data_IF_047942430388
#
_entry.id   IF_047942430388
#
_cell.length_a   1.000
_cell.length_b   1.000
_cell.length_c   1.000
_cell.angle_alpha   90.00
_cell.angle_beta   90.00
_cell.angle_gamma   90.00
#
_symmetry.space_group_name_H-M   'P 1'
#
loop_
_entity.id
_entity.type
_entity.pdbx_description
1 polymer ?
#
# COMPACT_ATOMS: atom_id res chain seq x y z
N UNK A 1 -48.66 13.70 -45.63
CA UNK A 1 -48.21 14.91 -44.69
C UNK A 1 -49.38 13.96 -43.43
N UNK A 2 -48.45 14.02 -42.40
CA UNK A 2 -48.66 13.70 -40.90
C UNK A 2 -48.06 12.69 -40.39
N UNK A 3 -46.54 12.39 -40.00
CA UNK A 3 -46.84 11.05 -39.02
C UNK A 3 -46.24 11.92 -37.86
N UNK A 4 -47.13 11.79 -36.21
CA UNK A 4 -46.86 11.93 -35.37
C UNK A 4 -47.53 10.85 -34.15
N UNK A 5 -46.56 10.58 -32.81
CA UNK A 5 -47.03 9.97 -32.28
C UNK A 5 -47.22 8.42 -31.70
N UNK A 6 -46.24 7.65 -31.29
CA UNK A 6 -45.89 7.09 -30.03
C UNK A 6 -44.46 7.02 -29.64
N UNK A 7 -44.51 7.39 -28.59
CA UNK A 7 -43.30 6.89 -27.82
C UNK A 7 -42.76 7.99 -26.26
N UNK A 8 -43.65 8.24 -25.63
CA UNK A 8 -43.13 8.38 -24.15
C UNK A 8 -44.56 7.66 -23.15
N UNK A 9 -43.63 6.76 -22.59
CA UNK A 9 -44.34 6.09 -21.51
C UNK A 9 -43.61 4.92 -20.61
N UNK A 10 -42.14 4.19 -21.71
CA UNK A 10 -41.62 3.36 -21.23
C UNK A 10 -40.71 3.78 -20.10
N UNK A 11 -39.82 4.99 -20.21
CA UNK A 11 -38.74 5.80 -19.30
C UNK A 11 -38.55 5.36 -18.07
N UNK A 12 -40.25 5.89 -17.34
CA UNK A 12 -40.15 6.48 -15.96
C UNK A 12 -40.53 5.05 -14.57
N UNK A 13 -40.55 4.36 -15.16
CA UNK A 13 -40.62 2.74 -14.54
C UNK A 13 -39.44 2.44 -13.85
N UNK A 14 -38.70 2.03 -14.90
CA UNK A 14 -37.21 1.47 -14.45
C UNK A 14 -36.61 2.08 -13.75
N UNK A 15 -36.24 3.27 -13.48
CA UNK A 15 -35.58 4.23 -12.72
C UNK A 15 -36.08 4.25 -11.31
N UNK A 16 -36.79 3.77 -10.78
CA UNK A 16 -37.10 3.38 -9.45
C UNK A 16 -37.02 2.78 -8.49
N UNK A 17 -36.99 1.68 -9.16
CA UNK A 17 -36.44 0.39 -8.87
C UNK A 17 -35.42 0.17 -8.76
N UNK A 18 -34.43 0.63 -9.87
CA UNK A 18 -33.05 0.53 -9.29
C UNK A 18 -32.23 1.47 -8.08
N UNK A 19 -32.93 2.45 -8.21
CA UNK A 19 -32.35 3.59 -7.04
C UNK A 19 -32.85 2.50 -5.09
N UNK A 20 -33.82 2.15 -5.14
CA UNK A 20 -34.00 1.81 -3.73
C UNK A 20 -32.70 0.84 -3.45
N UNK A 21 -32.26 -0.40 -4.27
CA UNK A 21 -31.98 -1.83 -3.61
C UNK A 21 -30.54 -1.07 -3.76
N UNK A 22 -30.01 -0.15 -4.54
CA UNK A 22 -28.60 0.36 -4.69
C UNK A 22 -28.34 0.98 -3.35
N UNK A 23 -29.46 2.22 -3.03
CA UNK A 23 -29.47 2.54 -1.37
C UNK A 23 -29.26 2.21 -0.71
N UNK A 24 -29.89 1.13 -0.34
CA UNK A 24 -29.93 -0.39 0.96
C UNK A 24 -28.54 -0.65 1.35
N UNK A 25 -28.02 -1.22 -0.27
CA UNK A 25 -26.59 -2.43 -0.21
C UNK A 25 -25.48 -1.38 -0.23
N UNK A 26 -25.71 -0.08 -0.67
CA UNK A 26 -24.47 0.58 0.07
C UNK A 26 -23.86 1.04 1.37
N UNK A 27 -25.34 1.45 1.96
CA UNK A 27 -25.13 1.52 3.19
C UNK A 27 -25.12 0.27 4.58
N UNK A 28 -25.69 -1.13 3.99
CA UNK A 28 -25.19 -2.03 4.34
C UNK A 28 -23.66 -2.31 4.54
N UNK A 29 -22.99 -2.45 3.11
CA UNK A 29 -21.27 -2.42 2.81
C UNK A 29 -20.42 -1.21 3.89
N UNK A 30 -21.39 0.07 3.62
CA UNK A 30 -20.67 1.23 4.34
C UNK A 30 -20.55 0.83 5.84
N UNK A 31 -21.75 0.18 6.46
CA UNK A 31 -22.01 0.38 7.69
C UNK A 31 -20.78 -0.89 8.08
N UNK A 32 -20.43 -2.07 7.17
CA UNK A 32 -19.90 -3.38 7.41
C UNK A 32 -18.21 -2.58 7.45
N UNK A 33 -18.08 -1.46 6.70
CA UNK A 33 -16.77 -1.75 6.35
C UNK A 33 -16.48 -0.23 7.77
N UNK A 34 -16.93 0.26 7.87
CA UNK A 34 -17.30 1.03 9.04
C UNK A 34 -17.15 0.69 10.21
N UNK A 35 -18.04 -0.49 10.49
CA UNK A 35 -17.25 -1.66 11.79
C UNK A 35 -16.18 -2.24 11.82
N UNK A 36 -15.88 -2.25 10.76
CA UNK A 36 -14.46 -3.21 10.84
C UNK A 36 -13.45 -1.96 11.05
N UNK A 37 -13.18 -1.01 10.51
CA UNK A 37 -12.55 0.34 11.18
C UNK A 37 -13.17 0.71 12.25
N UNK A 38 -13.83 0.76 12.85
CA UNK A 38 -14.40 1.03 14.26
C UNK A 38 -13.57 0.43 15.30
N UNK A 39 -13.15 -0.91 15.17
CA UNK A 39 -12.75 -1.84 15.90
C UNK A 39 -10.91 -1.92 15.98
N UNK A 40 -10.66 -0.76 15.44
CA UNK A 40 -9.25 -0.90 14.73
C UNK A 40 -8.42 -0.51 16.00
N UNK A 41 -7.35 -0.75 16.83
CA UNK A 41 -5.86 -1.08 16.78
C UNK A 41 -5.66 -0.90 15.31
N UNK A 42 -5.82 -1.26 14.28
CA UNK A 42 -5.67 -1.47 13.21
C UNK A 42 -5.49 -0.49 12.07
N UNK A 43 -6.05 0.87 11.84
CA UNK A 43 -6.32 1.77 10.97
C UNK A 43 -4.74 2.54 11.21
N UNK A 44 -3.97 1.74 11.62
CA UNK A 44 -2.56 2.78 11.46
C UNK A 44 -1.78 2.88 10.75
N UNK A 45 -1.71 2.60 9.52
CA UNK A 45 -1.42 2.53 8.21
C UNK A 45 -1.82 3.82 7.49
N UNK A 46 -3.54 3.94 7.62
CA UNK A 46 -3.97 4.65 6.86
C UNK A 46 -4.01 5.99 7.62
N UNK A 47 -3.94 6.07 8.82
CA UNK A 47 -3.87 7.14 9.80
C UNK A 47 -2.85 7.94 9.86
N UNK A 48 -1.35 7.05 9.82
CA UNK A 48 -0.21 7.46 9.55
C UNK A 48 0.25 8.36 7.98
N UNK A 49 -0.86 7.55 7.26
CA UNK A 49 -0.17 8.38 6.29
C UNK A 49 -1.43 9.49 5.68
N UNK A 50 -2.56 9.26 5.99
CA UNK A 50 -3.83 10.74 6.43
C UNK A 50 -2.78 12.02 7.55
N UNK A 51 -1.85 11.55 8.32
CA UNK A 51 -1.29 12.81 9.26
C UNK A 51 0.02 12.78 8.91
N UNK A 52 0.36 12.15 7.72
CA UNK A 52 1.62 12.20 6.74
C UNK A 52 2.01 14.16 6.22
N UNK A 53 3.10 14.51 6.44
CA UNK A 53 3.18 15.64 5.99
C UNK A 53 2.54 16.10 4.06
N UNK A 54 2.00 16.70 3.57
CA UNK A 54 2.07 16.65 1.93
C UNK A 54 2.57 17.93 1.54
N UNK A 55 3.24 17.78 0.14
CA UNK A 55 4.36 18.30 -0.38
C UNK A 55 3.43 19.78 -1.01
N UNK A 56 4.81 20.44 -0.70
CA UNK A 56 4.54 21.68 -1.25
C UNK A 56 4.84 21.86 -2.82
N UNK A 57 3.88 23.18 -3.18
CA UNK A 57 3.92 23.57 -4.47
C UNK A 57 4.18 24.58 -4.58
N UNK A 58 5.04 25.45 -4.86
CA UNK A 58 6.69 24.43 -5.58
C UNK A 58 7.07 23.28 -4.65
N UNK A 59 7.77 22.57 -5.21
CA UNK A 59 8.31 21.65 -4.33
C UNK A 59 9.79 21.95 -4.01
N UNK A 60 10.02 22.59 -2.78
CA UNK A 60 11.18 23.29 -1.97
C UNK A 60 11.99 22.24 -1.37
N UNK A 61 11.43 21.76 -0.77
CA UNK A 61 12.14 20.19 -0.22
C UNK A 61 11.87 18.52 -0.96
N UNK A 62 12.63 17.92 -0.27
CA UNK A 62 12.12 16.08 -0.43
C UNK A 62 10.72 15.72 0.08
N UNK A 63 10.35 14.87 -0.52
CA UNK A 63 8.84 14.79 0.24
C UNK A 63 8.84 13.30 -0.19
N UNK A 64 9.15 12.46 1.04
CA UNK A 64 8.98 11.05 0.65
C UNK A 64 7.58 10.61 1.54
N UNK A 65 7.15 9.64 0.83
CA UNK A 65 6.25 8.46 2.10
C UNK A 65 6.46 7.09 1.27
N UNK A 66 6.58 5.81 2.35
CA UNK A 66 7.24 4.37 1.83
C UNK A 66 6.73 3.66 3.11
N UNK A 67 6.19 2.53 2.58
CA UNK A 67 5.79 1.47 3.32
C UNK A 67 7.15 0.88 4.73
N UNK A 68 8.06 1.27 4.26
CA UNK A 68 8.97 1.33 5.32
C UNK A 68 8.93 2.13 6.35
N UNK A 69 8.50 3.74 5.97
CA UNK A 69 8.85 4.84 6.69
C UNK A 69 7.18 4.56 7.34
N UNK A 70 6.20 3.99 7.12
CA UNK A 70 4.55 3.83 7.85
C UNK A 70 5.22 2.76 8.74
N UNK A 71 5.76 1.91 8.61
CA UNK A 71 5.60 0.54 9.51
C UNK A 71 7.14 1.19 10.51
N UNK A 72 8.38 1.81 10.12
CA UNK A 72 8.99 2.12 11.15
C UNK A 72 8.46 3.21 11.98
N UNK A 73 7.35 3.73 12.07
CA UNK A 73 6.67 4.74 12.96
C UNK A 73 5.70 4.23 14.17
N UNK A 74 6.20 2.51 14.16
CA UNK A 74 5.01 1.49 15.19
C UNK A 74 5.78 1.86 16.20
N UNK A 75 5.14 2.01 17.44
CA UNK A 75 5.89 1.71 18.80
C UNK A 75 7.16 0.78 18.98
N UNK A 76 6.94 -0.27 18.39
CA UNK A 76 7.32 -1.65 18.83
C UNK A 76 8.08 -1.88 17.34
N UNK A 77 9.12 -2.06 16.89
CA UNK A 77 9.87 -2.09 15.60
C UNK A 77 10.68 -3.92 16.11
N UNK A 78 10.32 -5.34 15.68
CA UNK A 78 11.67 -6.09 16.65
C UNK A 78 12.74 -5.99 15.81
N UNK A 79 14.08 -6.05 16.24
CA UNK A 79 15.48 -5.32 15.75
C UNK A 79 15.76 -6.23 14.96
N UNK A 80 15.50 -7.20 14.73
CA UNK A 80 15.72 -7.74 13.31
C UNK A 80 15.14 -7.52 11.98
N UNK A 81 13.94 -6.91 12.43
CA UNK A 81 13.13 -6.53 11.21
C UNK A 81 13.51 -4.96 10.78
N UNK A 82 14.06 -4.20 11.55
CA UNK A 82 14.48 -3.22 11.51
C UNK A 82 15.80 -3.13 10.02
N UNK A 83 16.62 -4.24 10.25
CA UNK A 83 17.65 -4.28 9.53
C UNK A 83 16.64 -4.59 8.07
N UNK A 84 15.31 -4.52 7.87
CA UNK A 84 14.79 -5.24 6.41
C UNK A 84 13.98 -4.26 5.85
N UNK A 85 14.05 -3.12 6.80
CA UNK A 85 12.91 -2.25 6.76
C UNK A 85 13.29 -1.19 5.45
N UNK A 86 14.04 -1.10 4.89
CA UNK A 86 14.70 -0.43 4.02
C UNK A 86 14.15 -1.28 2.24
N UNK A 87 14.19 -2.67 2.41
CA UNK A 87 14.00 -3.43 1.22
C UNK A 87 12.54 -3.14 1.28
N UNK A 88 11.76 -2.91 1.73
CA UNK A 88 9.81 -2.34 1.86
C UNK A 88 10.14 -1.22 0.74
N UNK A 89 11.00 -0.35 0.73
CA UNK A 89 10.69 0.73 -0.36
C UNK A 89 11.36 0.50 -1.41
N UNK A 90 11.44 -0.59 -1.97
CA UNK A 90 11.72 -1.51 -3.34
C UNK A 90 9.88 -2.02 -3.55
N UNK A 91 9.34 -1.93 -2.61
CA UNK A 91 7.82 -2.66 -2.99
C UNK A 91 6.77 -1.70 -2.40
N UNK A 92 7.27 0.14 -2.39
CA UNK A 92 6.16 0.52 -1.78
C UNK A 92 6.60 2.20 -1.62
N UNK A 93 6.92 2.97 -2.40
CA UNK A 93 7.61 4.10 -2.14
C UNK A 93 7.33 5.55 -2.83
N UNK A 94 6.46 6.20 -2.92
CA UNK A 94 6.55 7.32 -3.45
C UNK A 94 7.61 8.55 -3.24
N UNK A 95 8.43 8.95 -4.15
CA UNK A 95 9.45 10.08 -3.57
C UNK A 95 9.26 11.63 -5.03
N UNK A 96 9.48 12.06 -4.39
CA UNK A 96 9.06 13.50 -5.36
C UNK A 96 9.97 14.94 -4.26
N UNK A 97 10.73 15.43 -5.36
CA UNK A 97 11.82 16.50 -4.72
C UNK A 97 11.87 17.48 -5.91
N UNK A 98 12.56 19.11 -5.36
CA UNK A 98 12.68 19.89 -6.35
C UNK A 98 13.65 19.24 -7.68
N UNK A 99 14.53 17.92 -7.49
CA UNK A 99 15.95 17.48 -8.24
C UNK A 99 15.71 16.07 -8.98
N UNK A 100 14.37 15.22 -7.91
CA UNK A 100 13.97 14.21 -8.53
C UNK A 100 12.73 13.67 -8.52
N UNK A 101 12.70 12.38 -8.55
CA UNK A 101 11.08 11.73 -8.73
C UNK A 101 11.24 10.34 -8.74
N UNK A 102 10.56 9.85 -7.88
CA UNK A 102 10.59 8.00 -7.81
C UNK A 102 9.84 7.25 -7.66
N UNK A 103 9.36 6.12 -7.57
CA UNK A 103 8.63 4.66 -7.22
C UNK A 103 9.43 3.54 -6.71
N UNK A 104 9.31 3.44 -5.99
CA UNK A 104 9.42 1.50 -5.13
C UNK A 104 10.82 2.05 -5.17
N UNK A 105 11.37 2.43 -4.69
CA UNK A 105 12.82 2.52 -4.45
C UNK A 105 13.96 2.78 -5.46
N UNK A 106 13.12 3.66 -6.90
CA UNK A 106 14.15 3.98 -7.51
C UNK A 106 13.37 5.22 -7.95
N UNK A 107 14.40 6.40 -8.09
CA UNK A 107 14.23 7.68 -8.16
C UNK A 107 15.28 8.26 -9.58
N UNK A 108 14.41 9.10 -9.98
CA UNK A 108 14.99 9.80 -11.57
C UNK A 108 15.17 11.51 -11.57
N UNK A 109 16.62 11.70 -11.68
CA UNK A 109 16.54 13.00 -11.59
C UNK A 109 15.55 13.52 -13.18
N UNK A 110 14.94 14.81 -12.87
CA UNK A 110 13.77 15.20 -13.54
C UNK A 110 14.28 15.25 -14.45
N UNK A 111 16.25 16.14 -14.82
CA UNK A 111 16.33 16.59 -16.60
C UNK A 111 16.70 15.15 -17.24
N UNK A 112 16.32 13.66 -16.25
CA UNK A 112 16.40 12.13 -17.57
C UNK A 112 14.59 12.11 -17.87
N UNK A 113 13.67 12.85 -17.32
CA UNK A 113 12.61 12.36 -17.24
C UNK A 113 12.56 12.92 -18.99
N UNK A 114 11.47 12.06 -19.57
CA UNK A 114 10.83 11.63 -21.09
C UNK A 114 9.48 12.31 -20.82
N UNK A 115 8.66 11.79 -20.13
CA UNK A 115 7.14 11.65 -20.07
C UNK A 115 6.64 11.35 -18.55
N UNK A 116 5.69 11.95 -18.26
CA UNK A 116 4.74 11.29 -16.99
C UNK A 116 3.63 11.10 -17.71
N UNK A 117 3.14 9.42 -17.22
CA UNK A 117 1.67 8.60 -17.46
C UNK A 117 1.02 9.00 -16.59
N UNK A 118 -0.09 8.98 -16.18
CA UNK A 118 -1.34 8.72 -15.68
C UNK A 118 -1.89 8.17 -16.18
N UNK A 119 -2.42 7.18 -15.18
CA UNK A 119 -3.18 5.65 -15.58
C UNK A 119 -4.68 6.27 -14.24
N UNK A 120 -5.87 5.12 -14.46
CA UNK A 120 -6.96 5.67 -14.02
C UNK A 120 -6.90 4.82 -12.77
N UNK A 121 -7.05 5.25 -11.76
CA UNK A 121 -7.75 4.63 -10.32
C UNK A 121 -7.80 3.35 -10.44
N UNK A 122 -8.72 3.06 -11.17
CA UNK A 122 -9.99 2.20 -11.66
C UNK A 122 -8.82 1.21 -11.90
N UNK A 123 -7.87 0.98 -12.96
CA UNK A 123 -6.55 -0.03 -13.59
C UNK A 123 -5.75 -0.48 -12.78
N UNK A 124 -5.50 0.53 -11.94
CA UNK A 124 -4.20 0.44 -10.90
C UNK A 124 -4.69 -0.72 -9.55
N UNK A 125 -5.57 -0.88 -9.54
CA UNK A 125 -6.23 -0.88 -7.81
C UNK A 125 -7.31 -2.30 -8.09
N UNK A 126 -7.03 -3.24 -8.90
CA UNK A 126 -7.75 -4.34 -9.25
C UNK A 126 -7.13 -5.58 -8.54
N UNK A 127 -7.96 -6.48 -7.92
CA UNK A 127 -7.34 -7.67 -6.78
C UNK A 127 -6.01 -8.59 -7.44
N UNK A 128 -5.91 -8.62 -8.64
CA UNK A 128 -5.12 -9.56 -9.44
C UNK A 128 -3.55 -9.03 -8.59
N UNK A 129 -3.87 -7.78 -8.82
CA UNK A 129 -2.91 -7.00 -8.40
C UNK A 129 -2.00 -7.46 -6.69
N UNK A 130 -3.35 -7.24 -6.05
CA UNK A 130 -3.01 -7.22 -4.62
C UNK A 130 -2.68 -8.57 -3.60
N UNK A 131 -3.04 -10.06 -4.08
CA UNK A 131 -2.57 -10.90 -3.90
C UNK A 131 -1.45 -11.12 -4.25
N UNK A 132 -1.24 -10.85 -5.69
CA UNK A 132 0.40 -11.00 -6.29
C UNK A 132 1.32 -10.17 -5.50
N UNK A 133 0.59 -8.95 -4.70
CA UNK A 133 1.86 -7.83 -4.04
C UNK A 133 2.06 -8.41 -2.90
N UNK A 134 1.34 -9.18 -2.18
CA UNK A 134 1.63 -10.07 -0.64
C UNK A 134 2.54 -11.02 -1.39
N UNK A 135 2.48 -12.12 -2.18
CA UNK A 135 3.28 -12.78 -2.62
C UNK A 135 4.71 -12.59 -2.49
N UNK A 136 4.84 -11.05 -3.36
CA UNK A 136 6.11 -10.41 -3.76
C UNK A 136 6.30 -10.14 -2.22
N UNK A 137 5.90 -9.35 -1.36
CA UNK A 137 6.38 -8.99 -0.33
C UNK A 137 6.94 -10.20 0.61
N UNK A 138 6.38 -11.11 0.21
CA UNK A 138 6.96 -12.90 0.69
C UNK A 138 8.28 -12.94 -0.01
N UNK A 139 8.51 -13.16 -1.33
CA UNK A 139 9.39 -13.79 -1.75
C UNK A 139 11.02 -12.31 -2.12
N UNK A 140 10.17 -10.89 -1.87
CA UNK A 140 11.49 -9.98 -1.82
C UNK A 140 12.30 -9.88 -0.14
N UNK A 141 11.45 -10.36 0.43
CA UNK A 141 12.55 -10.50 2.08
C UNK A 141 12.99 -11.63 2.04
N UNK A 142 14.55 -11.66 2.84
CA UNK A 142 15.27 -12.63 2.47
C UNK A 142 14.81 -13.58 4.25
N UNK A 143 14.91 -14.53 4.32
CA UNK A 143 14.20 -15.48 4.79
C UNK A 143 15.24 -15.56 6.54
N UNK A 144 15.30 -14.53 7.01
CA UNK A 144 16.16 -14.26 8.30
C UNK A 144 14.88 -13.95 9.74
N UNK A 145 15.16 -13.66 10.85
CA UNK A 145 14.20 -13.77 11.88
C UNK A 145 13.65 -12.44 11.93
N UNK A 146 12.49 -12.41 12.55
CA UNK A 146 11.92 -11.05 12.12
C UNK A 146 10.74 -10.78 10.53
N UNK A 147 11.01 -11.67 9.47
CA UNK A 147 10.86 -11.72 8.22
C UNK A 147 9.19 -11.82 8.60
N UNK A 148 8.38 -12.60 9.44
CA UNK A 148 7.19 -12.93 9.29
C UNK A 148 7.02 -11.84 9.83
N UNK A 149 7.29 -11.08 10.95
CA UNK A 149 6.65 -10.05 12.10
C UNK A 149 6.38 -9.24 10.32
N UNK A 150 7.71 -9.00 9.80
CA UNK A 150 7.79 -7.75 8.49
C UNK A 150 6.80 -7.70 7.16
N UNK A 151 6.68 -8.76 6.65
CA UNK A 151 5.85 -9.69 5.97
C UNK A 151 4.17 -9.37 6.49
N UNK A 152 3.90 -9.61 7.63
CA UNK A 152 2.40 -9.52 8.22
C UNK A 152 2.29 -7.73 8.31
N UNK A 153 2.98 -6.89 8.57
CA UNK A 153 2.59 -5.93 8.97
C UNK A 153 2.74 -4.85 7.54
N UNK A 154 3.98 -4.96 6.44
CA UNK A 154 3.92 -4.83 5.58
C UNK A 154 2.78 -4.96 4.74
N UNK A 155 1.86 -6.37 4.80
CA UNK A 155 0.77 -6.58 3.73
C UNK A 155 -0.52 -6.24 4.91
N UNK A 156 -0.39 -5.97 6.29
CA UNK A 156 -1.64 -5.33 6.87
C UNK A 156 -1.75 -3.57 6.20
N UNK A 157 -0.74 -3.06 6.32
CA UNK A 157 -0.55 -1.53 6.01
C UNK A 157 -0.93 -1.45 4.02
N UNK A 158 -0.39 -2.49 3.53
CA UNK A 158 -0.78 -2.54 2.07
C UNK A 158 -1.92 -2.58 2.14
N UNK A 159 -2.65 -3.50 2.22
CA UNK A 159 -4.04 -3.86 2.51
C UNK A 159 -4.85 -2.90 2.76
N UNK A 160 -4.61 -2.46 4.22
CA UNK A 160 -5.35 -1.52 4.78
C UNK A 160 -5.56 0.20 3.93
N UNK A 161 -4.01 0.47 3.25
CA UNK A 161 -4.16 1.65 2.28
C UNK A 161 -5.03 1.57 1.22
N UNK A 162 -4.62 0.11 0.46
CA UNK A 162 -5.44 -0.09 -0.90
C UNK A 162 -7.04 -0.14 -0.67
N UNK A 163 -7.50 -1.07 0.07
CA UNK A 163 -8.88 -0.76 1.12
C UNK A 163 -9.36 1.13 0.87
N UNK A 164 -8.67 1.65 1.80
CA UNK A 164 -9.02 3.19 1.71
C UNK A 164 -8.70 4.33 0.20
N UNK A 165 -8.26 3.67 -0.14
CA UNK A 165 -7.53 4.27 -1.51
C UNK A 165 -8.50 3.88 -2.78
N UNK A 166 -9.18 2.44 -2.58
CA UNK A 166 -10.38 1.82 -3.24
C UNK A 166 -11.86 2.76 -3.37
N UNK A 167 -12.36 2.70 -1.50
CA UNK A 167 -13.23 3.57 -1.17
C UNK A 167 -13.19 4.79 -2.02
N UNK A 168 -11.88 5.77 -1.77
CA UNK A 168 -11.53 7.03 -2.51
C UNK A 168 -11.90 6.85 -3.83
N UNK A 169 -11.52 6.15 -4.81
CA UNK A 169 -11.24 5.99 -6.26
C UNK A 169 -13.11 5.72 -6.11
N UNK A 170 -13.72 5.27 -5.71
CA UNK A 170 -15.21 5.34 -5.61
C UNK A 170 -16.17 6.31 -5.95
N UNK A 171 -15.19 7.53 -5.02
CA UNK A 171 -16.08 8.52 -4.65
C UNK A 171 -15.92 9.58 -5.48
N UNK A 172 -14.74 9.47 -6.35
CA UNK A 172 -13.80 10.44 -7.17
C UNK A 172 -12.74 9.51 -7.91
N UNK A 173 -13.21 9.26 -9.29
CA UNK A 173 -12.38 8.23 -10.66
C UNK A 173 -11.08 9.80 -10.75
N UNK A 174 -9.80 9.76 -10.89
CA UNK A 174 -8.91 10.15 -10.78
C UNK A 174 -7.95 9.70 -12.07
N UNK A 175 -6.80 10.20 -12.83
CA UNK A 175 -6.20 9.64 -13.19
C UNK A 175 -5.14 10.36 -12.49
N UNK A 176 -3.86 9.16 -12.42
CA UNK A 176 -2.75 9.40 -11.36
C UNK A 176 -1.29 9.49 -12.07
N UNK A 177 -0.26 10.01 -11.54
CA UNK A 177 0.86 10.21 -12.37
C UNK A 177 1.17 9.02 -11.71
N UNK A 178 1.54 7.63 -12.21
CA UNK A 178 1.90 6.33 -11.54
C UNK A 178 2.91 5.55 -12.57
N UNK A 179 3.35 6.29 -13.54
CA UNK A 179 4.61 6.01 -14.50
C UNK A 179 5.37 6.83 -14.85
N UNK A 180 7.10 6.54 -15.10
CA UNK A 180 7.70 7.85 -15.46
C UNK A 180 8.53 6.99 -15.83
N UNK A 181 8.27 7.27 -17.70
CA UNK A 181 9.60 7.01 -18.11
C UNK A 181 10.71 8.08 -18.56
N UNK A 182 11.91 7.42 -18.28
CA UNK A 182 12.57 8.01 -17.98
C UNK A 182 14.30 7.89 -18.48
N UNK A 183 15.13 8.41 -19.11
CA UNK A 183 16.12 7.54 -19.76
C UNK A 183 16.92 7.16 -18.92
N UNK A 184 17.49 5.67 -18.98
CA UNK A 184 18.55 4.91 -18.37
C UNK A 184 20.08 5.59 -18.92
N UNK A 185 21.08 4.64 -18.00
CA UNK A 185 22.40 5.21 -18.12
C UNK A 185 22.53 5.19 -19.63
N UNK A 186 22.33 4.45 -20.51
CA UNK A 186 22.36 4.58 -21.97
C UNK A 186 21.49 4.92 -22.88
N UNK A 187 20.64 6.00 -22.25
CA UNK A 187 20.10 7.01 -22.95
C UNK A 187 18.40 6.41 -23.14
N UNK A 188 18.71 5.38 -23.45
CA UNK A 188 17.13 4.45 -24.03
C UNK A 188 16.01 4.61 -22.89
N UNK A 189 14.95 5.00 -23.77
CA UNK A 189 13.70 4.61 -22.19
C UNK A 189 13.67 3.83 -21.47
N UNK A 190 13.07 4.02 -20.27
CA UNK A 190 12.74 2.90 -19.36
C UNK A 190 11.42 3.30 -18.50
N UNK A 191 11.09 2.28 -18.35
CA UNK A 191 9.38 2.40 -17.83
C UNK A 191 10.19 2.22 -16.08
N UNK A 192 9.43 3.17 -15.17
CA UNK A 192 9.52 3.14 -13.84
C UNK A 192 8.39 3.35 -13.51
N UNK A 193 7.43 2.18 -13.48
CA UNK A 193 5.96 2.29 -12.50
C UNK A 193 5.92 2.01 -11.01
N UNK A 194 4.97 3.12 -10.99
CA UNK A 194 4.37 2.58 -9.38
C UNK A 194 3.26 1.91 -8.62
N UNK A 195 3.89 0.41 -8.41
CA UNK A 195 3.15 -0.46 -7.84
C UNK A 195 1.95 -0.11 -6.57
N UNK A 196 1.07 -1.10 -6.26
CA UNK A 196 -0.13 -0.54 -5.53
C UNK A 196 -0.20 0.06 -4.42
N UNK A 197 0.96 0.21 -3.68
CA UNK A 197 1.41 0.95 -2.67
C UNK A 197 1.43 2.35 -3.26
N UNK A 198 2.39 3.03 -4.03
CA UNK A 198 2.47 3.99 -4.87
C UNK A 198 1.26 4.38 -5.25
N UNK A 199 0.60 3.70 -6.02
CA UNK A 199 -0.64 4.27 -6.79
C UNK A 199 -1.94 4.73 -5.26
N UNK A 200 -1.90 3.98 -4.44
CA UNK A 200 -2.81 4.01 -2.98
C UNK A 200 -2.37 5.07 -2.36
N UNK A 201 -1.23 5.42 -2.60
CA UNK A 201 -0.50 6.39 -1.41
C UNK A 201 -0.93 8.25 -2.57
N UNK A 202 -0.51 8.15 -3.56
CA UNK A 202 -1.08 8.93 -4.21
C UNK A 202 -2.74 8.88 -4.78
N UNK A 203 -3.67 8.41 -4.39
CA UNK A 203 -4.83 8.12 -4.54
C UNK A 203 -5.62 8.93 -3.08
N UNK A 204 -4.51 8.81 -2.07
CA UNK A 204 -5.29 9.38 -0.34
C UNK A 204 -4.64 10.65 -0.46
N UNK A 205 -3.35 10.85 -0.90
CA UNK A 205 -2.47 12.41 -1.09
C UNK A 205 -2.47 12.85 -2.22
N UNK A 206 -3.59 13.39 -2.69
CA UNK A 206 -3.74 13.56 -3.95
C UNK A 206 -2.70 14.86 -4.02
N UNK A 207 -2.13 15.55 -3.44
CA UNK A 207 -1.44 16.85 -3.43
C UNK A 207 0.27 16.49 -3.71
N UNK A 208 0.45 14.95 -3.31
CA UNK A 208 1.65 14.74 -4.13
C UNK A 208 1.79 14.45 -5.49
N UNK A 209 0.18 13.75 -6.04
CA UNK A 209 0.04 13.46 -7.27
C UNK A 209 0.33 15.00 -8.09
N UNK A 210 -0.41 15.85 -7.57
CA UNK A 210 -0.61 17.27 -8.24
C UNK A 210 0.62 18.14 -8.28
N UNK A 211 1.75 17.69 -7.10
CA UNK A 211 2.93 17.84 -6.81
C UNK A 211 3.63 17.54 -8.28
N UNK A 212 4.18 15.62 -8.36
CA UNK A 212 4.39 15.52 -9.01
C UNK A 212 3.80 16.12 -11.25
N UNK A 213 2.99 16.47 -11.30
CA UNK A 213 2.30 17.34 -12.49
C UNK A 213 2.53 18.65 -12.61
N UNK A 214 2.76 19.14 -11.23
CA UNK A 214 3.17 20.39 -11.27
C UNK A 214 4.54 20.84 -11.61
N UNK A 215 5.35 19.94 -11.02
CA UNK A 215 6.83 19.83 -11.43
C UNK A 215 7.02 19.52 -12.95
N UNK A 216 6.21 18.51 -13.26
CA UNK A 216 6.70 18.20 -14.77
C UNK A 216 6.05 19.05 -15.33
N UNK A 217 4.75 20.14 -15.42
CA UNK A 217 4.34 21.05 -16.28
C UNK A 217 5.44 22.17 -16.23
N UNK A 218 5.66 22.95 -15.01
CA UNK A 218 6.66 23.73 -14.98
C UNK A 218 8.34 23.48 -15.70
N UNK A 219 8.58 22.16 -15.89
CA UNK A 219 9.92 21.90 -16.89
C UNK A 219 9.40 21.38 -18.40
N UNK A 220 8.58 21.29 -18.33
CA UNK A 220 8.00 21.13 -20.35
C UNK A 220 8.03 19.78 -20.54
N UNK A 221 7.94 18.99 -19.35
CA UNK A 221 8.23 17.43 -19.87
C UNK A 221 6.44 17.16 -19.45
N UNK A 222 6.30 16.04 -20.94
CA UNK A 222 4.74 15.50 -21.29
C UNK A 222 3.95 14.68 -20.21
N UNK A 223 2.87 15.47 -19.93
CA UNK A 223 1.82 14.55 -19.51
C UNK A 223 1.06 13.68 -20.15
N UNK A 224 1.08 12.47 -20.22
CA UNK A 224 -0.25 11.52 -20.87
C UNK A 224 -1.09 11.32 -20.26
N UNK A 225 -2.30 10.97 -20.64
CA UNK A 225 -3.47 10.23 -19.65
C UNK A 225 -3.15 8.96 -20.51
N UNK A 226 -2.88 7.81 -20.08
CA UNK A 226 -3.20 6.70 -20.83
C UNK A 226 -4.34 5.71 -20.82
N UNK A 227 -5.27 6.15 -21.79
CA UNK A 227 -6.33 5.10 -21.92
C UNK A 227 -6.24 3.83 -22.28
N UNK A 228 -6.28 2.85 -21.09
CA UNK A 228 -6.56 2.03 -21.51
C UNK A 228 -7.70 1.31 -21.95
N UNK A 229 -7.67 0.42 -23.12
CA UNK A 229 -8.81 0.03 -24.30
C UNK A 229 -10.38 -0.26 -23.58
N UNK A 230 -9.92 -0.62 -22.54
CA UNK A 230 -11.35 -1.38 -21.69
C UNK A 230 -12.19 0.13 -20.79
N UNK A 231 -12.27 1.32 -21.66
CA UNK A 231 -13.17 2.50 -20.65
C UNK A 231 -14.32 2.41 -20.89
N UNK A 232 -14.99 0.90 -21.13
CA UNK A 232 -16.65 1.26 -21.49
C UNK A 232 -17.16 0.91 -20.52
N UNK A 233 -17.15 0.72 -19.39
CA UNK A 233 -17.77 -0.50 -18.51
C UNK A 233 -17.94 0.44 -16.87
N UNK A 234 -18.49 1.15 -16.82
CA UNK A 234 -18.57 1.32 -15.39
C UNK A 234 -19.74 0.61 -14.52
N UNK A 235 -20.25 -0.26 -14.72
CA UNK A 235 -21.12 -1.27 -14.02
C UNK A 235 -20.42 -1.68 -13.51
N UNK A 236 -19.25 -2.77 -14.73
CA UNK A 236 -18.93 -3.52 -14.71
C UNK A 236 -17.71 -3.53 -13.58
N UNK A 237 -16.78 -2.05 -13.74
CA UNK A 237 -15.51 -1.44 -13.04
C UNK A 237 -16.09 -1.63 -11.34
N UNK A 238 -17.36 -0.98 -11.46
CA UNK A 238 -18.13 -0.47 -9.99
C UNK A 238 -18.65 -2.76 -9.10
N UNK A 239 -18.79 -3.31 -10.05
CA UNK A 239 -18.81 -4.65 -9.52
C UNK A 239 -17.30 -4.62 -9.30
N UNK A 240 -16.32 -4.90 -10.19
CA UNK A 240 -15.22 -5.38 -9.92
C UNK A 240 -14.17 -5.00 -8.71
N UNK A 241 -14.35 -3.26 -8.31
CA UNK A 241 -14.01 -2.57 -7.49
C UNK A 241 -14.79 -3.40 -5.72
N UNK A 242 -16.06 -3.48 -5.67
CA UNK A 242 -16.54 -4.18 -4.88
C UNK A 242 -16.40 -5.60 -4.59
N UNK A 243 -16.04 -6.20 -5.48
CA UNK A 243 -15.63 -7.90 -5.70
C UNK A 243 -14.03 -7.40 -4.78
N UNK A 244 -13.23 -6.53 -5.36
CA UNK A 244 -11.96 -6.30 -4.73
C UNK A 244 -12.04 -6.09 -3.04
N UNK A 245 -12.71 -5.16 -2.64
CA UNK A 245 -12.75 -4.32 -1.44
C UNK A 245 -13.31 -6.20 -0.37
N UNK A 246 -14.25 -6.75 -0.97
CA UNK A 246 -14.70 -7.49 -0.35
C UNK A 246 -13.42 -8.87 0.14
N UNK A 247 -12.79 -8.93 -1.13
CA UNK A 247 -11.69 -10.14 -0.86
C UNK A 247 -10.36 -9.43 -0.25
N UNK A 248 -10.18 -8.14 0.01
CA UNK A 248 -9.10 -7.51 0.57
C UNK A 248 -9.32 -7.09 2.11
N UNK A 249 -10.76 -7.33 2.27
CA UNK A 249 -10.94 -7.41 3.74
C UNK A 249 -11.40 -9.04 4.04
N UNK A 250 -11.54 -9.41 3.24
CA UNK A 250 -11.08 -11.10 3.72
C UNK A 250 -9.20 -11.44 4.20
N UNK A 251 -8.74 -11.38 3.14
CA UNK A 251 -7.33 -10.98 3.13
C UNK A 251 -6.77 -10.98 4.37
N UNK A 252 -7.34 -9.40 4.59
CA UNK A 252 -6.84 -8.39 5.86
C UNK A 252 -7.00 -9.55 7.19
N UNK A 253 -8.53 -10.08 6.74
CA UNK A 253 -9.04 -10.82 8.65
C UNK A 253 -8.03 -12.06 8.66
N UNK A 254 -8.10 -13.08 7.55
CA UNK A 254 -6.73 -14.22 7.57
C UNK A 254 -5.51 -13.49 8.23
N UNK A 255 -5.00 -12.66 7.77
CA UNK A 255 -3.80 -11.95 8.37
C UNK A 255 -3.54 -12.09 9.41
N UNK A 256 -4.65 -11.29 9.95
CA UNK A 256 -5.07 -10.59 11.48
C UNK A 256 -5.16 -12.51 11.96
N UNK A 257 -5.59 -13.23 11.72
CA UNK A 257 -5.91 -14.98 12.85
C UNK A 257 -5.02 -15.60 12.33
N UNK A 258 -3.59 -15.55 12.11
CA UNK A 258 -2.32 -15.41 12.08
C UNK A 258 -1.49 -14.96 12.54
N UNK A 259 -1.27 -13.55 13.28
CA UNK A 259 -0.90 -13.12 14.19
C UNK A 259 -0.72 -14.02 15.52
N UNK A 260 0.42 -14.80 15.74
CA UNK A 260 0.57 -15.10 17.81
C UNK A 260 0.02 -14.50 18.20
N UNK A 261 -0.48 -14.17 19.37
CA UNK A 261 -0.77 -13.21 20.29
C UNK A 261 0.65 -13.11 21.07
N UNK A 262 1.02 -12.04 21.76
CA UNK A 262 2.20 -11.97 22.49
C UNK A 262 1.37 -13.39 23.90
N UNK A 263 2.11 -14.01 24.18
CA UNK A 263 2.00 -14.93 25.36
C UNK A 263 1.59 -14.09 26.29
N UNK A 264 0.19 -13.98 26.75
CA UNK A 264 0.41 -12.96 27.96
C UNK A 264 0.44 -14.12 29.60
N UNK A 265 1.87 -13.41 29.82
CA UNK A 265 2.24 -13.88 30.76
C UNK A 265 1.02 -13.87 32.12
N UNK A 266 0.64 -15.39 31.91
CA UNK A 266 -0.21 -15.96 32.77
C UNK A 266 1.01 -16.15 34.39
N UNK A 267 0.65 -15.33 35.74
CA UNK A 267 1.21 -15.59 36.59
C UNK A 267 1.52 -17.27 36.85
N UNK A 268 2.31 -17.75 37.47
CA UNK A 268 3.01 -18.85 37.79
C UNK A 268 2.47 -19.51 39.45
N UNK A 269 1.18 -20.05 39.43
CA UNK A 269 0.92 -20.67 40.51
C UNK A 269 1.35 -22.21 41.03
N UNK A 270 1.95 -22.04 42.23
CA UNK A 270 3.29 -23.02 42.27
C UNK A 270 3.03 -24.40 42.12
N UNK A 271 4.68 -24.94 41.61
CA UNK A 271 4.92 -26.64 42.04
C UNK A 271 5.15 -27.65 41.12
N UNK A 272 6.35 -27.84 41.04
CA UNK A 272 7.03 -29.00 40.55
C UNK A 272 6.99 -29.65 39.83
N UNK A 273 8.30 -29.60 39.02
CA UNK A 273 8.19 -30.94 37.80
C UNK A 273 9.66 -30.28 37.12
N UNK A 274 10.55 -31.08 37.26
CA UNK A 274 12.16 -30.68 37.01
C UNK A 274 12.14 -30.33 35.45
N UNK A 275 12.34 -29.14 35.13
CA UNK A 275 13.01 -28.48 33.17
C UNK A 275 13.56 -27.63 33.55
N UNK A 276 15.08 -27.66 33.19
CA UNK A 276 15.76 -26.95 32.97
C UNK A 276 15.29 -25.62 32.52
N UNK A 277 15.24 -24.43 33.63
CA UNK A 277 15.05 -22.87 33.30
C UNK A 277 15.48 -22.68 31.78
N UNK A 278 14.42 -21.77 31.22
CA UNK A 278 14.78 -21.11 29.67
C UNK A 278 15.93 -20.45 30.18
N UNK A 279 16.02 -19.38 31.48
CA UNK A 279 17.63 -18.95 31.95
C UNK A 279 19.00 -19.55 32.03
N UNK A 280 18.95 -21.01 32.29
CA UNK A 280 19.81 -21.94 32.53
C UNK A 280 19.94 -21.82 31.36
N UNK A 281 19.13 -22.07 29.61
CA UNK A 281 19.60 -22.05 28.67
C UNK A 281 20.22 -20.64 28.13
N UNK A 282 19.84 -19.61 28.50
CA UNK A 282 20.23 -18.67 28.06
C UNK A 282 21.83 -18.37 28.64
N UNK A 283 22.03 -18.66 29.82
CA UNK A 283 23.18 -18.73 30.41
C UNK A 283 24.07 -19.52 29.81
N UNK A 284 23.74 -20.54 29.68
CA UNK A 284 24.71 -21.36 28.53
C UNK A 284 25.38 -21.00 27.34
N UNK A 285 24.37 -19.93 26.56
CA UNK A 285 24.38 -20.02 25.39
C UNK A 285 25.39 -18.41 25.45
N UNK A 286 25.49 -18.20 26.66
CA UNK A 286 26.10 -16.85 26.81
C UNK A 286 27.54 -17.10 27.02
N UNK A 287 27.83 -18.15 27.71
CA UNK A 287 28.91 -18.71 28.13
C UNK A 287 29.75 -19.48 27.20
N UNK A 288 29.10 -19.98 26.53
CA UNK A 288 29.59 -20.85 25.12
C UNK A 288 30.54 -19.66 24.08
N UNK A 289 29.50 -18.66 23.97
CA UNK A 289 29.96 -17.41 23.29
C UNK A 289 31.22 -16.13 23.81
N UNK A 290 30.91 -16.59 24.82
CA UNK A 290 32.43 -15.49 25.70
C UNK A 290 33.61 -16.62 25.46
N UNK A 291 33.42 -18.11 25.36
CA UNK A 291 34.85 -19.18 25.24
C UNK A 291 34.79 -19.10 23.90
N UNK A 292 34.24 -18.81 22.65
CA UNK A 292 34.71 -18.49 21.61
C UNK A 292 35.16 -17.05 21.23
N UNK A 293 34.96 -16.20 21.79
CA UNK A 293 35.51 -15.12 22.17
C UNK A 293 36.87 -15.04 22.85
N UNK A 294 37.31 -15.75 23.30
CA UNK A 294 38.37 -15.97 24.04
C UNK A 294 39.23 -16.70 23.59
N UNK A 295 38.90 -17.82 22.41
CA UNK A 295 40.27 -18.12 21.44
C UNK A 295 40.42 -17.39 20.50
N UNK A 296 39.96 -16.57 20.05
CA UNK A 296 40.72 -15.79 18.46
C UNK A 296 41.79 -15.30 19.40
N UNK A 297 42.84 -15.69 18.59
CA UNK A 297 44.32 -15.02 18.37
C UNK A 297 44.31 -14.16 17.72
N UNK A 298 45.07 -13.21 18.33
CA UNK A 298 45.55 -11.86 17.91
C UNK A 298 46.21 -12.07 16.55
N UNK A 299 45.46 -11.17 15.94
CA UNK A 299 45.70 -10.91 14.32
C UNK A 299 46.50 -9.87 14.15
N UNK A 300 48.03 -10.93 13.98
CA UNK A 300 48.98 -10.04 13.61
C UNK A 300 49.12 -9.45 12.38
#
# INVERSE_FOLDING_TARGET
MGIRQVGEGAGRRAGAALGSVSGAVTGAVSGAVASARAKAGSDWARRALETHPKPGVPLEEEWEVSLAGLIGRLPHVPGPAVRLLHLLDGLGQVVVGPEEVGFDGESVAWGKVLEIRCHSTVDLLPDVVVEREVDRIREFLPPVPGRKWLVTKAAEALLTVALAATAAAERQERSLPCEIVAKNLFGRPKNLAGGLFAASALTLIPEAGEAVLAAARERGIPVTVVDDPMTGMHAERAAQLRGATDRLTEALRRLRATDPEPESDSEPGPEVGGGRSKAEVGAAVLAELEQLHAQRPPLD
#
